data_IF_481894222314
#
_entry.id   IF_481894222314
#
_cell.length_a   1.000
_cell.length_b   1.000
_cell.length_c   1.000
_cell.angle_alpha   90.00
_cell.angle_beta   90.00
_cell.angle_gamma   90.00
#
_symmetry.space_group_name_H-M   'P 1'
#
loop_
_entity.id
_entity.type
_entity.pdbx_description
1 polymer ?
#
# COMPACT_ATOMS: atom_id res chain seq x y z
N UNK A 1 22.82 -10.74 -6.66
CA UNK A 1 21.71 -10.94 -7.10
C UNK A 1 21.69 -9.99 -7.85
N UNK A 2 20.68 -9.73 -9.00
CA UNK A 2 20.61 -8.70 -9.84
C UNK A 2 19.48 -8.01 -8.62
N UNK A 3 19.37 -6.47 -8.11
CA UNK A 3 18.94 -6.17 -7.26
C UNK A 3 17.53 -5.74 -7.87
N UNK A 4 17.06 -5.65 -9.10
CA UNK A 4 15.90 -5.19 -10.36
C UNK A 4 15.56 -6.45 -10.84
N UNK A 5 13.99 -6.93 -10.68
CA UNK A 5 13.54 -7.64 -11.51
C UNK A 5 12.15 -7.12 -12.45
N UNK A 6 12.15 -7.63 -14.11
CA UNK A 6 11.56 -6.79 -14.71
C UNK A 6 10.79 -7.91 -15.34
N UNK A 7 9.46 -7.26 -15.55
CA UNK A 7 8.43 -8.01 -15.91
C UNK A 7 7.35 -7.00 -17.14
N UNK A 8 7.26 -7.64 -18.37
CA UNK A 8 6.92 -6.71 -19.05
C UNK A 8 5.11 -7.26 -19.26
N UNK A 9 4.56 -5.42 -19.53
CA UNK A 9 2.97 -5.45 -19.63
C UNK A 9 2.69 -4.86 -21.23
N UNK A 10 3.03 -5.97 -21.75
CA UNK A 10 3.07 -5.96 -23.32
C UNK A 10 4.13 -5.42 -23.74
N UNK A 11 4.34 -4.54 -24.28
CA UNK A 11 5.72 -4.05 -24.87
C UNK A 11 6.33 -3.04 -23.47
N UNK A 12 5.66 -2.57 -22.61
CA UNK A 12 6.41 -2.05 -21.46
C UNK A 12 6.75 -2.84 -20.46
N UNK A 13 8.08 -2.79 -20.44
CA UNK A 13 9.25 -3.08 -18.98
C UNK A 13 8.69 -2.19 -17.82
N UNK A 14 8.62 -3.18 -16.99
CA UNK A 14 8.24 -2.43 -15.34
C UNK A 14 8.95 -2.70 -14.63
N UNK A 15 10.03 -2.21 -13.99
CA UNK A 15 10.91 -2.56 -13.22
C UNK A 15 10.31 -2.74 -11.59
N UNK A 16 10.94 -3.60 -10.77
CA UNK A 16 10.64 -3.70 -9.70
C UNK A 16 11.74 -3.85 -8.62
N UNK A 17 11.70 -3.60 -7.65
CA UNK A 17 13.52 -3.73 -6.99
C UNK A 17 12.51 -4.49 -5.22
N UNK A 18 13.63 -5.01 -4.62
CA UNK A 18 13.60 -5.13 -3.26
C UNK A 18 14.60 -3.87 -2.64
N UNK A 19 14.01 -3.20 -1.31
CA UNK A 19 14.61 -2.48 -0.95
C UNK A 19 14.29 -2.54 0.75
N UNK A 20 15.28 -2.90 1.53
CA UNK A 20 14.89 -3.28 3.20
C UNK A 20 13.54 -3.94 3.33
N UNK A 21 14.04 -4.83 2.76
CA UNK A 21 12.66 -6.97 3.19
C UNK A 21 11.28 -5.83 2.30
N UNK A 22 11.29 -4.55 1.45
CA UNK A 22 9.62 -4.62 0.68
C UNK A 22 10.15 -4.33 -1.06
N UNK A 23 9.34 -5.14 -1.31
CA UNK A 23 9.04 -4.34 -2.75
C UNK A 23 8.38 -3.27 -3.27
N UNK A 24 8.81 -2.65 -4.20
CA UNK A 24 8.98 -1.38 -4.63
C UNK A 24 8.60 -1.65 -6.04
N UNK A 25 7.66 -0.71 -7.22
CA UNK A 25 7.60 -0.85 -8.44
C UNK A 25 8.02 0.85 -8.71
N UNK A 26 8.78 0.95 -9.90
CA UNK A 26 8.87 1.92 -10.72
C UNK A 26 7.64 3.23 -10.95
N UNK A 27 7.29 3.84 -10.76
CA UNK A 27 6.99 4.89 -11.00
C UNK A 27 6.90 5.15 -12.32
N UNK A 28 7.69 5.55 -12.87
CA UNK A 28 7.56 6.57 -14.63
C UNK A 28 7.17 4.67 -15.34
N UNK A 29 7.77 3.56 -14.89
CA UNK A 29 7.39 2.72 -15.56
C UNK A 29 5.67 2.20 -15.67
N UNK A 30 5.60 2.03 -14.14
CA UNK A 30 3.61 1.55 -14.11
C UNK A 30 3.33 2.81 -14.48
N UNK A 31 3.08 3.97 -14.86
CA UNK A 31 2.77 5.43 -15.16
C UNK A 31 2.43 5.13 -16.80
N UNK A 32 3.47 4.73 -17.39
CA UNK A 32 3.92 4.32 -18.32
C UNK A 32 2.28 2.95 -19.17
N UNK A 33 2.24 2.13 -17.90
CA UNK A 33 1.95 1.19 -18.52
C UNK A 33 0.21 1.13 -18.23
N UNK A 34 -0.23 2.35 -17.03
CA UNK A 34 -1.57 2.68 -16.92
C UNK A 34 -1.91 3.66 -18.19
N UNK A 35 -0.70 4.49 -18.75
CA UNK A 35 -1.50 5.11 -20.08
C UNK A 35 -1.73 4.44 -20.90
N UNK A 36 -1.41 3.04 -21.10
CA UNK A 36 -1.77 2.03 -22.11
C UNK A 36 -2.89 1.61 -21.82
N UNK A 37 -3.36 1.43 -20.80
CA UNK A 37 -5.11 0.99 -20.98
C UNK A 37 -5.87 2.54 -20.53
N UNK A 38 -5.57 3.29 -20.29
CA UNK A 38 -6.43 4.78 -20.52
C UNK A 38 -7.03 4.83 -21.79
N UNK A 39 -8.22 5.39 -22.06
CA UNK A 39 -8.90 5.66 -23.42
C UNK A 39 -7.66 7.32 -24.06
N UNK A 40 -7.77 7.63 -25.02
CA UNK A 40 -6.65 8.72 -25.57
C UNK A 40 -7.09 10.03 -24.74
N UNK A 41 -8.18 10.25 -24.52
CA UNK A 41 -9.16 11.49 -23.85
C UNK A 41 -8.82 11.44 -22.40
N UNK A 42 -8.41 10.15 -21.63
CA UNK A 42 -8.18 10.09 -20.67
C UNK A 42 -6.34 10.10 -19.95
N UNK A 43 -5.86 9.71 -20.96
CA UNK A 43 -3.98 9.59 -20.82
C UNK A 43 -3.31 10.27 -19.91
N UNK A 44 -3.83 11.66 -20.02
CA UNK A 44 -3.29 12.97 -19.12
C UNK A 44 -3.93 12.74 -17.66
N UNK A 45 -4.59 11.60 -17.11
CA UNK A 45 -5.15 11.54 -15.64
C UNK A 45 -3.91 10.68 -15.41
N UNK A 46 -3.60 9.67 -15.87
CA UNK A 46 -2.57 8.62 -15.54
C UNK A 46 -1.69 8.73 -14.63
N UNK A 47 -1.01 10.20 -14.16
CA UNK A 47 -0.04 10.93 -13.25
C UNK A 47 -0.51 11.45 -12.48
N UNK A 48 -1.86 11.67 -12.58
CA UNK A 48 -3.13 12.01 -11.46
C UNK A 48 -2.98 11.04 -10.83
N UNK A 49 -3.78 9.93 -11.04
CA UNK A 49 -4.27 8.74 -10.55
C UNK A 49 -3.21 8.14 -9.50
N UNK A 50 -1.89 8.40 -10.29
CA UNK A 50 -0.56 7.32 -9.29
C UNK A 50 0.18 8.63 -8.28
N UNK A 51 -0.42 9.88 -8.43
CA UNK A 51 0.47 10.48 -7.63
C UNK A 51 -0.07 11.07 -6.54
N UNK A 52 -1.58 11.23 -6.95
CA UNK A 52 -2.70 11.71 -6.15
C UNK A 52 -3.31 10.40 -5.12
N UNK A 53 -3.30 9.11 -6.04
CA UNK A 53 -3.52 7.52 -5.45
C UNK A 53 -2.70 7.70 -4.13
N UNK A 54 -1.23 7.69 -4.30
CA UNK A 54 -0.36 7.32 -3.44
C UNK A 54 -0.97 8.21 -2.26
N UNK A 55 -1.31 9.52 -2.60
CA UNK A 55 -1.06 10.39 -1.49
C UNK A 55 -2.46 9.80 -0.39
N UNK A 56 -3.46 9.36 -0.95
CA UNK A 56 -4.83 9.13 -0.52
C UNK A 56 -4.76 7.61 -0.15
N UNK A 57 -4.08 7.04 -0.71
CA UNK A 57 -4.48 5.58 -0.27
C UNK A 57 -2.86 4.88 0.23
N UNK A 58 -2.10 5.95 0.62
CA UNK A 58 -0.64 5.36 0.65
C UNK A 58 -0.16 6.43 2.20
N UNK A 59 1.06 6.36 2.66
CA UNK A 59 1.74 6.77 3.34
C UNK A 59 3.56 7.56 2.58
N UNK A 60 4.11 8.37 3.18
CA UNK A 60 5.16 8.84 2.52
C UNK A 60 6.22 8.10 2.60
N UNK A 61 6.26 6.56 2.95
CA UNK A 61 7.21 5.60 3.00
C UNK A 61 6.69 5.10 1.97
N UNK A 62 5.52 4.38 1.48
CA UNK A 62 5.24 4.16 -0.38
C UNK A 62 5.65 5.17 -1.10
N UNK A 63 6.14 5.97 -0.95
CA UNK A 63 6.99 6.54 -2.46
C UNK A 63 8.53 6.58 -1.81
N UNK A 64 9.50 6.20 -2.06
CA UNK A 64 11.03 6.18 -2.43
C UNK A 64 11.66 6.62 -3.64
N UNK A 65 12.95 7.38 -3.77
CA UNK A 65 13.59 6.93 -4.98
C UNK A 65 14.54 5.54 -4.18
N UNK A 66 14.34 4.90 -5.51
CA UNK A 66 15.30 3.88 -5.31
C UNK A 66 16.20 3.82 -6.53
N UNK A 67 17.48 4.07 -5.67
CA UNK A 67 18.89 4.27 -6.51
C UNK A 67 19.47 3.13 -6.12
N UNK A 68 20.02 2.21 -6.83
CA UNK A 68 20.44 0.82 -6.87
C UNK A 68 22.17 0.78 -7.39
N UNK A 69 23.59 1.30 -6.57
CA UNK A 69 24.13 0.97 -7.50
C UNK A 69 24.33 2.19 -8.56
N UNK A 70 25.03 1.46 -9.76
CA UNK A 70 25.00 2.37 -11.04
C UNK A 70 23.11 2.78 -11.55
N UNK A 71 22.69 1.98 -11.62
CA UNK A 71 21.35 1.72 -11.86
C UNK A 71 20.17 2.64 -11.30
N UNK A 72 19.53 3.14 -11.88
CA UNK A 72 18.19 4.54 -11.02
C UNK A 72 17.25 3.63 -11.88
N UNK A 73 16.16 3.29 -10.65
CA UNK A 73 14.62 3.12 -11.05
C UNK A 73 14.12 4.51 -10.90
N UNK A 74 14.91 5.42 -10.60
CA UNK A 74 14.35 6.95 -9.82
C UNK A 74 13.13 6.42 -8.99
N UNK A 75 11.80 6.93 -8.73
CA UNK A 75 10.73 7.11 -7.98
C UNK A 75 9.99 6.16 -7.95
N UNK A 76 10.03 5.44 -7.00
CA UNK A 76 9.54 3.94 -6.65
C UNK A 76 8.33 3.83 -5.53
N UNK A 77 6.75 2.96 -6.24
CA UNK A 77 5.83 2.78 -5.29
C UNK A 77 5.99 1.70 -4.43
N UNK A 78 5.31 1.53 -3.23
CA UNK A 78 5.44 -0.04 -2.40
C UNK A 78 4.37 -0.48 -3.27
N UNK A 79 4.49 -2.19 -3.65
CA UNK A 79 4.14 -2.92 -4.37
C UNK A 79 2.54 -2.98 -3.70
N UNK A 80 1.90 -2.57 -2.29
CA UNK A 80 0.38 -2.43 -2.03
C UNK A 80 0.27 -1.37 -2.02
N UNK A 81 0.28 -0.27 -2.20
CA UNK A 81 -0.15 1.11 -2.78
C UNK A 81 -0.69 0.92 -4.24
N UNK A 82 0.58 0.17 -4.81
CA UNK A 82 0.17 0.03 -6.61
C UNK A 82 -1.01 -0.80 -6.51
N UNK A 83 -1.09 -1.75 -5.94
CA UNK A 83 -1.93 -2.88 -5.96
C UNK A 83 -3.59 -2.18 -5.29
N UNK A 84 -3.47 -0.98 -4.65
CA UNK A 84 -4.87 -0.21 -3.82
C UNK A 84 -4.98 0.99 -4.53
N UNK A 85 -4.24 0.75 -5.74
CA UNK A 85 -4.70 1.98 -6.67
C UNK A 85 -5.48 1.50 -8.00
N UNK A 86 -5.14 0.50 -8.15
CA UNK A 86 -5.70 -0.83 -9.41
C UNK A 86 -6.88 -0.82 -8.55
N UNK A 87 -6.80 -1.79 -7.94
CA UNK A 87 -7.83 -1.98 -7.29
C UNK A 87 -9.41 -1.17 -7.73
N UNK A 88 -8.99 0.10 -6.73
CA UNK A 88 -9.61 1.63 -6.31
C UNK A 88 -10.04 1.45 -7.94
N UNK A 89 -9.31 1.67 -8.84
CA UNK A 89 -9.47 2.05 -9.97
C UNK A 89 -10.73 1.19 -10.60
N UNK A 90 -10.64 0.07 -10.77
CA UNK A 90 -11.18 -0.84 -11.35
C UNK A 90 -12.59 -1.17 -11.12
N UNK A 91 -12.50 -0.96 -9.94
CA UNK A 91 -14.00 -0.67 -8.83
C UNK A 91 -15.33 0.42 -9.48
N UNK A 92 -14.50 1.61 -9.77
CA UNK A 92 -15.25 2.60 -10.72
C UNK A 92 -15.94 2.33 -11.86
N UNK A 93 -16.19 0.77 -11.50
CA UNK A 93 -17.35 0.26 -13.14
C UNK A 93 -18.76 1.27 -13.17
N UNK A 94 -19.01 1.82 -12.20
CA UNK A 94 -20.65 2.20 -12.27
C UNK A 94 -20.25 3.99 -12.62
N UNK A 95 -19.07 4.42 -13.19
CA UNK A 95 -18.70 6.01 -13.53
C UNK A 95 -19.43 6.13 -14.47
N UNK A 96 -20.49 7.68 -14.86
CA UNK A 96 -21.14 8.10 -15.54
C UNK A 96 -20.40 8.42 -16.86
N UNK A 97 -18.84 9.17 -16.71
CA UNK A 97 -18.11 9.00 -17.81
C UNK A 97 -18.20 7.85 -18.12
N UNK A 98 -18.24 8.07 -19.61
CA UNK A 98 -17.59 6.96 -20.72
C UNK A 98 -16.26 6.42 -20.94
N UNK A 99 -15.39 7.36 -20.96
CA UNK A 99 -14.33 7.21 -21.31
C UNK A 99 -13.39 6.94 -19.78
N UNK A 100 -13.73 7.58 -18.95
CA UNK A 100 -13.37 6.96 -17.85
C UNK A 100 -13.88 5.10 -17.38
N UNK A 101 -15.40 5.03 -17.65
CA UNK A 101 -15.59 3.43 -17.45
C UNK A 101 -14.87 2.74 -18.55
N UNK A 102 -14.54 2.95 -19.83
CA UNK A 102 -13.73 1.83 -20.48
C UNK A 102 -12.48 1.71 -19.75
N UNK A 103 -11.32 2.86 -19.48
CA UNK A 103 -10.38 2.87 -19.01
C UNK A 103 -10.67 2.16 -18.10
N UNK A 104 -10.97 2.11 -16.49
CA UNK A 104 -11.57 1.42 -15.57
C UNK A 104 -11.68 -0.05 -16.03
N UNK A 105 -12.28 -0.50 -16.65
CA UNK A 105 -12.45 -2.20 -17.72
C UNK A 105 -11.22 -2.10 -17.90
N UNK A 106 -10.45 -1.61 -18.32
CA UNK A 106 -9.24 -2.17 -19.28
C UNK A 106 -8.20 -2.03 -18.04
N UNK A 107 -8.04 -1.44 -17.46
CA UNK A 107 -7.26 -1.44 -16.36
C UNK A 107 -7.48 -2.71 -15.31
N UNK A 108 -8.12 -3.51 -15.60
CA UNK A 108 -8.08 -4.80 -15.21
C UNK A 108 -7.55 -6.18 -15.53
N UNK A 109 -7.24 -5.52 -16.99
CA UNK A 109 -6.01 -6.57 -17.40
C UNK A 109 -4.62 -6.15 -17.29
N UNK A 110 -4.27 -5.07 -16.39
CA UNK A 110 -3.51 -4.42 -15.48
C UNK A 110 -2.86 -5.10 -14.01
N UNK A 111 -4.45 -5.32 -13.68
CA UNK A 111 -4.44 -5.44 -12.48
C UNK A 111 -4.40 -7.26 -12.35
N UNK A 112 -4.74 -7.76 -13.58
CA UNK A 112 -4.35 -9.21 -13.24
C UNK A 112 -2.91 -9.34 -13.45
N UNK A 113 -2.45 -8.57 -14.68
CA UNK A 113 -0.94 -9.05 -15.02
C UNK A 113 0.14 -8.76 -13.51
N UNK A 114 -0.64 -7.78 -12.60
CA UNK A 114 0.46 -6.95 -11.88
C UNK A 114 0.42 -7.78 -10.53
N UNK A 115 -0.78 -8.74 -10.64
CA UNK A 115 -1.25 -9.60 -9.21
C UNK A 115 0.41 -11.12 -9.63
N UNK A 116 0.01 -11.28 -10.80
CA UNK A 116 1.24 -12.47 -11.29
C UNK A 116 2.51 -11.53 -11.60
N UNK A 117 3.17 -10.65 -11.84
CA UNK A 117 4.24 -9.52 -11.50
C UNK A 117 4.99 -9.79 -10.20
N UNK A 118 4.17 -9.14 -9.68
CA UNK A 118 4.31 -9.22 -7.82
C UNK A 118 4.55 -10.37 -7.61
N UNK A 119 4.24 -11.58 -7.63
CA UNK A 119 4.33 -12.95 -6.98
C UNK A 119 5.69 -13.70 -7.55
N UNK A 120 6.00 -13.15 -9.02
CA UNK A 120 6.93 -13.63 -9.96
C UNK A 120 8.13 -13.02 -9.32
N UNK A 121 8.12 -11.23 -9.01
CA UNK A 121 9.32 -10.53 -8.52
C UNK A 121 9.23 -11.03 -7.10
N UNK A 122 8.59 -11.58 -6.07
CA UNK A 122 8.33 -11.93 -4.74
C UNK A 122 9.50 -13.10 -4.95
N UNK A 123 9.35 -14.05 -5.84
CA UNK A 123 10.13 -15.33 -6.07
C UNK A 123 11.19 -15.29 -6.74
N UNK A 124 11.55 -14.11 -7.32
CA UNK A 124 13.06 -13.35 -7.97
C UNK A 124 13.78 -13.05 -6.57
N UNK A 125 13.21 -12.00 -6.17
CA UNK A 125 13.55 -11.49 -4.60
C UNK A 125 14.14 -12.59 -3.64
N UNK A 126 13.40 -14.06 -3.20
CA UNK A 126 13.70 -14.87 -2.28
C UNK A 126 12.70 -14.88 -1.14
N UNK A 127 11.48 -13.56 -1.97
CA UNK A 127 10.49 -13.84 -0.76
C UNK A 127 9.72 -14.51 -0.91
N UNK A 128 8.74 -15.06 0.68
CA UNK A 128 7.78 -15.88 0.46
C UNK A 128 6.55 -15.36 1.27
N UNK A 129 5.79 -15.66 1.44
CA UNK A 129 4.37 -15.26 1.69
C UNK A 129 4.15 -14.83 3.16
N UNK A 130 4.69 -15.03 3.89
CA UNK A 130 5.70 -14.31 5.20
C UNK A 130 6.09 -13.36 4.96
N UNK A 131 6.87 -12.81 4.25
CA UNK A 131 7.95 -11.57 3.96
C UNK A 131 6.69 -10.63 3.42
N UNK A 132 5.67 -11.64 2.46
CA UNK A 132 4.71 -10.18 1.31
C UNK A 132 3.74 -9.78 2.95
N UNK A 133 3.22 -11.13 3.32
CA UNK A 133 2.10 -10.48 5.32
C UNK A 133 3.17 -9.71 5.72
N UNK A 134 4.30 -10.07 6.13
CA UNK A 134 5.19 -8.96 6.87
C UNK A 134 5.33 -7.56 6.25
N UNK A 135 5.59 -7.50 5.01
CA UNK A 135 5.54 -5.95 4.23
C UNK A 135 3.97 -5.23 4.38
N UNK A 136 3.13 -6.23 4.15
CA UNK A 136 1.91 -5.70 4.25
C UNK A 136 1.57 -5.06 5.95
N UNK A 137 2.15 -5.96 6.53
CA UNK A 137 1.41 -5.89 8.10
C UNK A 137 2.04 -4.35 8.66
N UNK A 138 3.98 -4.05 8.35
CA UNK A 138 4.19 -2.92 8.68
C UNK A 138 3.68 -2.05 8.21
N UNK A 139 3.57 -2.16 6.51
CA UNK A 139 2.69 -0.96 6.00
C UNK A 139 1.10 -0.12 6.95
N UNK A 140 0.23 -1.78 7.25
CA UNK A 140 -1.16 -1.04 7.87
C UNK A 140 -0.46 -0.76 9.35
N UNK A 141 0.19 -1.06 10.09
CA UNK A 141 1.06 -0.06 11.56
C UNK A 141 1.16 0.76 11.26
N UNK A 142 1.80 1.66 10.04
CA UNK A 142 2.19 2.98 9.71
C UNK A 142 0.89 3.68 10.10
N UNK A 143 0.14 3.31 8.55
CA UNK A 143 -1.41 4.04 8.16
C UNK A 143 -2.29 4.24 9.54
N UNK A 144 -2.35 2.70 10.50
CA UNK A 144 -2.77 2.73 11.74
C UNK A 144 -2.46 2.37 12.65
N UNK A 145 -1.25 3.76 13.24
CA UNK A 145 -0.44 3.26 14.02
C UNK A 145 -1.01 2.99 15.49
N UNK A 146 -0.97 1.76 16.37
CA UNK A 146 -1.26 1.52 17.14
C UNK A 146 -1.08 2.08 18.41
N UNK A 147 -2.50 2.37 19.16
CA UNK A 147 -2.58 3.55 20.00
C UNK A 147 -2.01 2.76 21.25
N UNK A 148 -0.95 3.38 22.01
CA UNK A 148 0.20 2.92 23.43
C UNK A 148 -0.99 2.98 24.53
N UNK A 149 -1.57 2.24 24.65
CA UNK A 149 -2.30 2.06 26.64
C UNK A 149 -1.22 1.95 27.25
N UNK A 150 -0.97 3.03 28.30
CA UNK A 150 -0.69 2.51 29.38
C UNK A 150 -1.38 2.39 30.59
N UNK A 151 -1.25 1.12 31.28
CA UNK A 151 -1.24 0.36 32.11
C UNK A 151 -1.10 0.42 33.32
N UNK A 152 -1.40 0.88 34.86
CA UNK A 152 -0.81 0.93 36.04
C UNK A 152 -1.89 0.20 37.05
N UNK A 153 -1.75 -0.16 38.15
CA UNK A 153 -2.41 -0.77 39.24
C UNK A 153 -2.11 0.28 40.12
N UNK A 154 -3.21 1.17 40.51
CA UNK A 154 -2.99 1.79 41.69
C UNK A 154 -4.48 1.53 42.91
N UNK A 155 -3.92 1.40 44.12
CA UNK A 155 -4.34 0.77 44.95
C UNK A 155 -5.08 -0.78 44.41
N UNK A 156 -6.57 -0.20 44.44
CA UNK A 156 -7.70 -1.29 44.47
C UNK A 156 -7.91 -1.18 42.73
N UNK A 157 -7.85 -0.52 41.66
CA UNK A 157 -7.77 -0.52 40.71
C UNK A 157 -7.02 -0.66 39.44
N UNK A 158 -7.05 -1.01 38.56
CA UNK A 158 -6.62 -1.02 37.52
C UNK A 158 -7.09 0.61 36.83
N UNK A 159 -5.76 1.43 36.19
CA UNK A 159 -5.98 2.64 35.57
C UNK A 159 -5.47 2.36 34.03
N UNK A 160 -5.70 2.65 33.55
CA UNK A 160 -5.76 2.88 32.13
C UNK A 160 -5.62 4.42 31.14
N UNK A 161 -4.21 4.37 30.57
CA UNK A 161 -4.44 6.02 30.15
C UNK A 161 -3.60 5.83 28.65
N UNK A 162 -4.35 6.17 27.77
CA UNK A 162 -3.95 7.22 25.92
C UNK A 162 -3.80 8.17 25.79
N UNK A 163 -2.78 8.94 26.02
CA UNK A 163 -2.70 10.90 25.21
C UNK A 163 -3.57 10.75 24.40
N UNK A 164 -3.56 10.22 22.66
CA UNK A 164 -3.06 9.68 21.74
C UNK A 164 -5.03 9.40 21.27
N UNK A 165 -5.87 8.84 22.34
CA UNK A 165 -6.95 8.66 22.35
C UNK A 165 -7.81 9.71 23.34
N UNK A 166 -7.38 10.37 23.86
CA UNK A 166 -7.92 11.39 25.05
C UNK A 166 -7.97 10.49 26.14
N UNK A 167 -7.44 9.47 26.17
CA UNK A 167 -8.60 8.22 26.60
C UNK A 167 -7.85 8.03 28.17
N UNK A 168 -8.63 7.99 29.65
CA UNK A 168 -8.49 7.90 31.30
C UNK A 168 -9.77 6.98 31.17
N UNK A 169 -9.38 6.14 32.05
CA UNK A 169 -10.17 5.02 32.09
C UNK A 169 -9.72 4.20 33.10
N UNK A 170 -10.65 3.40 34.19
CA UNK A 170 -10.44 2.18 35.36
C UNK A 170 -11.30 1.61 35.45
N UNK A 171 -11.01 0.50 36.16
CA UNK A 171 -11.61 -0.75 36.52
C UNK A 171 -11.24 -1.57 37.61
N UNK A 172 -12.45 -2.11 38.37
CA UNK A 172 -11.62 -3.31 39.65
C UNK A 172 -10.86 -4.34 39.38
N UNK A 173 -10.83 -4.60 38.18
CA UNK A 173 -9.81 -5.93 37.10
C UNK A 173 -9.41 -5.30 35.64
N UNK A 174 -8.17 -5.99 35.66
CA UNK A 174 -7.51 -6.16 34.36
C UNK A 174 -8.53 -6.35 33.11
N UNK A 175 -9.21 -7.49 33.28
CA UNK A 175 -10.12 -7.32 31.94
C UNK A 175 -11.40 -6.63 31.40
N UNK A 176 -12.13 -6.23 32.86
CA UNK A 176 -13.17 -5.18 32.79
C UNK A 176 -12.24 -3.84 32.10
N UNK A 177 -10.87 -3.80 32.43
CA UNK A 177 -10.32 -2.41 31.99
C UNK A 177 -10.12 -2.54 30.74
N UNK A 178 -9.77 -4.00 30.24
CA UNK A 178 -9.33 -4.09 28.74
C UNK A 178 -10.99 -4.04 27.96
N UNK A 179 -12.08 -4.45 28.13
CA UNK A 179 -12.97 -4.79 27.90
C UNK A 179 -13.56 -2.48 27.85
N UNK A 180 -12.87 -1.58 28.55
CA UNK A 180 -13.40 -0.54 28.56
C UNK A 180 -12.48 0.60 27.49
N UNK A 181 -11.72 -0.23 27.85
CA UNK A 181 -10.81 0.90 26.21
C UNK A 181 -11.20 0.36 24.90
N UNK A 182 -11.76 -1.41 24.61
CA UNK A 182 -12.04 -1.88 23.24
C UNK A 182 -13.30 -0.40 22.85
N UNK A 183 -14.62 -0.54 24.20
CA UNK A 183 -15.52 0.00 23.93
C UNK A 183 -15.10 1.77 23.43
N UNK A 184 -14.20 2.43 24.10
CA UNK A 184 -13.80 3.93 23.80
C UNK A 184 -12.93 3.80 22.13
N UNK A 185 -12.17 2.63 21.88
CA UNK A 185 -11.56 2.78 20.51
C UNK A 185 -11.87 2.13 19.43
N UNK A 186 -13.20 1.39 19.70
CA UNK A 186 -14.37 0.94 18.77
C UNK A 186 -15.07 1.76 18.06
#
# INVERSE_FOLDING_TARGET
MNNIYIASFGNIDIRFVNVDDDVFVSQGDFIRAMESCLTDDMKHIAGLFITGGVKIVGDTSDSRSAILGDSVIGPAIHFHAVGNILTSLVDMKNESNSSLRESCYRMNSLLQWYTIALSEADKYFGRNVADLLSSVKRRLDRLNSPFTVNVIHDGDVWVATCDELGLVTEAPDYESLTQRVWDVAG
#
